data_IF_604538330884
#
_entry.id   IF_604538330884
#
_cell.length_a   1.000
_cell.length_b   1.000
_cell.length_c   1.000
_cell.angle_alpha   90.00
_cell.angle_beta   90.00
_cell.angle_gamma   90.00
#
_symmetry.space_group_name_H-M   'P 1'
#
loop_
_entity.id
_entity.type
_entity.pdbx_description
1 polymer ?
#
# COMPACT_ATOMS: atom_id res chain seq x y z
N UNK A 1 14.99 -3.45 -2.22
CA UNK A 1 14.76 -2.10 -0.95
C UNK A 1 15.56 -2.96 0.08
N UNK A 2 16.85 -2.40 0.69
CA UNK A 2 17.24 -2.37 1.96
C UNK A 2 15.87 -1.98 3.30
N UNK A 3 15.05 -2.47 3.34
CA UNK A 3 14.29 -2.83 4.77
C UNK A 3 15.38 -2.95 5.85
N UNK A 4 14.53 -1.53 6.77
CA UNK A 4 13.52 -0.97 6.76
C UNK A 4 13.69 0.37 5.91
N UNK A 5 12.74 0.67 5.18
CA UNK A 5 12.62 1.94 4.75
C UNK A 5 12.13 3.39 5.71
N UNK A 6 12.99 4.08 6.07
CA UNK A 6 12.33 5.35 7.47
C UNK A 6 11.96 6.39 5.88
N UNK A 7 11.12 7.06 6.91
CA UNK A 7 10.67 8.61 6.62
C UNK A 7 10.67 9.49 7.14
N UNK A 8 10.06 10.46 7.24
CA UNK A 8 10.41 11.41 8.45
C UNK A 8 9.70 11.03 9.86
N UNK A 9 8.40 10.49 10.20
CA UNK A 9 7.74 10.08 10.86
C UNK A 9 7.82 8.72 11.10
N UNK A 10 7.75 8.11 9.89
CA UNK A 10 7.35 6.66 9.54
C UNK A 10 8.39 5.48 9.48
N UNK A 11 8.46 4.09 9.84
CA UNK A 11 9.25 2.76 9.16
C UNK A 11 8.63 2.15 8.36
N UNK A 12 8.93 1.68 7.30
CA UNK A 12 8.19 0.33 6.50
C UNK A 12 9.30 -1.00 6.93
N UNK A 13 8.62 -2.01 7.50
CA UNK A 13 9.38 -2.75 7.73
C UNK A 13 8.83 -3.92 7.23
N UNK A 14 9.92 -5.60 7.01
CA UNK A 14 8.71 -6.80 6.75
C UNK A 14 8.48 -6.87 7.84
N UNK A 15 6.99 -7.36 7.63
CA UNK A 15 5.68 -8.33 8.39
C UNK A 15 6.60 -9.24 9.28
N UNK A 16 6.57 -9.19 10.82
CA UNK A 16 6.30 -10.07 11.72
C UNK A 16 4.94 -10.92 12.35
N UNK A 17 5.13 -12.30 12.49
CA UNK A 17 3.86 -13.19 12.86
C UNK A 17 3.14 -12.41 13.91
N UNK A 18 3.52 -12.13 15.01
CA UNK A 18 2.84 -11.34 15.91
C UNK A 18 2.32 -9.99 15.46
N UNK A 19 2.56 -9.36 13.91
CA UNK A 19 1.86 -7.74 13.55
C UNK A 19 0.14 -8.94 13.56
N UNK A 20 0.22 -9.98 13.89
CA UNK A 20 -1.38 -10.23 13.52
C UNK A 20 -2.49 -9.88 14.21
N UNK A 21 -2.00 -9.37 15.17
CA UNK A 21 -3.31 -8.59 16.26
C UNK A 21 -3.43 -7.57 16.29
N UNK A 22 -2.25 -6.54 15.96
CA UNK A 22 -2.62 -5.40 15.48
C UNK A 22 -3.03 -4.66 14.60
N UNK A 23 -2.62 -6.22 12.92
CA UNK A 23 -3.44 -5.74 11.76
C UNK A 23 -4.66 -6.59 11.53
N UNK A 24 -5.13 -6.94 13.07
CA UNK A 24 -6.52 -7.27 12.65
C UNK A 24 -7.24 -5.60 12.99
N UNK A 25 -6.63 -4.54 13.29
CA UNK A 25 -7.36 -3.10 13.40
C UNK A 25 -7.86 -2.84 11.72
N UNK A 26 -7.34 -3.24 11.17
CA UNK A 26 -7.41 -3.16 9.83
C UNK A 26 -8.60 -4.17 9.05
N UNK A 27 -7.31 -5.25 9.04
CA UNK A 27 -8.02 -6.59 7.96
C UNK A 27 -9.36 -6.77 8.94
N UNK A 28 -9.71 -6.60 10.07
CA UNK A 28 -10.81 -6.90 10.55
C UNK A 28 -11.62 -5.65 10.81
N UNK A 29 -11.64 -4.49 10.00
CA UNK A 29 -12.44 -3.25 10.21
C UNK A 29 -13.22 -3.21 8.74
N UNK A 30 -14.51 -2.92 8.95
CA UNK A 30 -15.69 -3.20 7.77
C UNK A 30 -15.35 -1.57 6.82
N UNK A 31 -15.04 -0.87 7.75
CA UNK A 31 -15.10 0.54 6.85
C UNK A 31 -13.41 1.14 6.39
N UNK A 32 -12.32 -0.04 6.47
CA UNK A 32 -11.21 -0.50 5.19
C UNK A 32 -11.54 -1.28 4.55
N UNK A 33 -11.94 -2.31 4.92
CA UNK A 33 -12.39 -3.21 4.00
C UNK A 33 -13.27 -3.71 2.51
N UNK A 34 -13.97 -2.82 3.29
CA UNK A 34 -15.08 -2.38 1.85
C UNK A 34 -14.52 -1.71 0.54
N UNK A 35 -13.17 -0.86 0.95
CA UNK A 35 -12.40 -0.68 -0.04
C UNK A 35 -11.25 -1.50 -0.62
N UNK A 36 -11.50 -3.16 -0.05
CA UNK A 36 -10.74 -3.85 -0.52
C UNK A 36 -11.49 -4.90 -1.66
N UNK A 37 -11.40 -5.65 -2.39
CA UNK A 37 -11.96 -7.44 -2.99
C UNK A 37 -12.35 -7.92 -2.10
N UNK A 38 -11.28 -7.92 -0.32
CA UNK A 38 -11.36 -8.96 0.29
C UNK A 38 -12.58 -8.51 1.74
N UNK A 39 -13.58 -9.73 1.84
CA UNK A 39 -14.16 -9.12 3.15
C UNK A 39 -13.43 -8.81 4.27
N UNK A 40 -14.18 -8.24 5.01
CA UNK A 40 -13.03 -8.01 6.39
C UNK A 40 -12.90 -9.64 7.37
N UNK A 41 -11.36 -9.52 8.02
CA UNK A 41 -11.40 -10.99 8.91
C UNK A 41 -11.90 -10.76 9.99
N UNK A 42 -13.26 -12.02 10.28
CA UNK A 42 -13.85 -12.75 11.69
C UNK A 42 -12.88 -12.35 12.87
N UNK A 43 -11.97 -12.39 12.97
CA UNK A 43 -11.07 -12.37 14.22
C UNK A 43 -10.06 -12.34 13.71
N UNK A 44 -8.72 -12.61 14.93
CA UNK A 44 -7.14 -12.34 15.20
C UNK A 44 -6.62 -13.28 13.96
N UNK A 45 -7.38 -14.79 14.19
CA UNK A 45 -6.67 -15.73 13.55
C UNK A 45 -6.91 -15.98 12.26
N UNK A 46 -8.04 -15.91 11.62
CA UNK A 46 -8.38 -15.47 10.47
C UNK A 46 -7.42 -14.34 9.48
N UNK A 47 -6.94 -13.06 10.51
CA UNK A 47 -6.10 -12.21 10.39
C UNK A 47 -4.71 -12.80 9.74
N UNK A 48 -4.14 -13.56 11.14
CA UNK A 48 -2.98 -14.64 10.85
C UNK A 48 -2.93 -15.30 9.51
N UNK A 49 -3.88 -15.84 9.22
CA UNK A 49 -4.01 -17.21 7.93
C UNK A 49 -3.73 -15.68 6.85
N UNK A 50 -4.28 -14.57 6.82
CA UNK A 50 -4.18 -13.63 5.91
C UNK A 50 -2.65 -12.86 5.91
N UNK A 51 -2.11 -12.89 7.23
CA UNK A 51 -0.78 -12.70 7.17
C UNK A 51 0.24 -12.98 6.49
N UNK A 52 -0.13 -14.55 6.51
CA UNK A 52 0.99 -16.02 6.10
C UNK A 52 0.42 -15.76 4.82
N UNK A 53 -0.24 -15.77 4.42
CA UNK A 53 -0.34 -15.41 3.06
C UNK A 53 0.26 -14.18 2.17
N UNK A 54 -0.08 -13.12 2.92
CA UNK A 54 0.45 -11.87 2.23
C UNK A 54 2.26 -11.83 2.33
N UNK A 55 3.09 -12.49 3.59
CA UNK A 55 4.24 -13.02 3.71
C UNK A 55 4.61 -13.53 2.38
N UNK A 56 3.65 -14.78 1.98
CA UNK A 56 4.04 -15.82 1.04
C UNK A 56 4.39 -15.01 -0.40
N UNK A 57 2.92 -13.93 -0.37
CA UNK A 57 3.10 -13.08 -1.50
C UNK A 57 4.66 -12.04 -1.73
N UNK A 58 4.73 -11.78 -0.52
CA UNK A 58 5.84 -10.37 -0.74
C UNK A 58 7.14 -11.68 -0.95
N UNK A 59 7.22 -13.06 -0.58
CA UNK A 59 8.43 -13.37 -0.86
C UNK A 59 8.80 -14.17 -2.57
N UNK A 60 7.42 -13.81 -2.64
CA UNK A 60 7.96 -14.62 -4.51
C UNK A 60 7.61 -13.52 -5.08
N UNK A 61 7.70 -12.12 -4.70
CA UNK A 61 7.88 -11.24 -5.89
C UNK A 61 9.51 -10.63 -5.99
N UNK A 62 9.73 -10.04 -7.27
CA UNK A 62 11.05 -9.52 -7.44
C UNK A 62 11.57 -8.68 -6.32
N UNK A 63 13.04 -8.47 -6.04
CA UNK A 63 13.69 -7.86 -5.07
C UNK A 63 12.97 -6.41 -4.81
N UNK A 64 12.56 -6.19 -3.74
CA UNK A 64 12.16 -4.49 -3.40
C UNK A 64 11.02 -4.51 -4.06
N UNK A 65 9.85 -5.57 -4.33
CA UNK A 65 7.90 -5.31 -4.16
C UNK A 65 7.62 -6.22 -2.92
N UNK A 66 6.47 -5.92 -2.79
CA UNK A 66 5.68 -6.18 -1.78
C UNK A 66 4.96 -5.66 -1.01
N UNK A 67 4.29 -6.28 0.21
CA UNK A 67 3.63 -5.85 0.97
C UNK A 67 3.95 -5.45 2.35
N UNK A 68 3.81 -4.90 2.73
CA UNK A 68 4.87 -4.25 4.54
C UNK A 68 4.24 -3.75 5.19
N UNK A 69 4.82 -3.64 6.13
CA UNK A 69 4.05 -3.00 8.04
C UNK A 69 4.84 -1.86 8.10
N UNK A 70 3.45 -1.04 8.50
CA UNK A 70 3.49 0.54 8.49
C UNK A 70 3.89 0.96 10.05
N UNK A 71 4.92 1.54 10.51
CA UNK A 71 4.66 1.91 11.83
C UNK A 71 5.09 3.02 12.22
N UNK A 72 4.80 4.20 13.28
CA UNK A 72 5.55 4.98 14.01
C UNK A 72 6.88 4.75 14.18
N UNK A 73 7.61 5.61 13.88
CA UNK A 73 9.12 5.65 13.64
C UNK A 73 9.96 6.19 15.29
N UNK A 74 8.93 7.19 16.27
CA UNK A 74 9.06 7.07 17.43
C UNK A 74 8.51 6.38 18.53
N UNK A 75 7.66 5.94 18.21
CA UNK A 75 6.45 5.16 19.37
C UNK A 75 6.15 3.32 19.11
N UNK A 76 6.98 3.14 17.57
CA UNK A 76 6.82 1.88 16.94
C UNK A 76 5.23 0.85 16.89
N UNK A 77 4.58 2.46 17.20
CA UNK A 77 3.04 2.32 17.08
C UNK A 77 3.03 1.49 15.24
N UNK A 78 2.08 0.67 15.28
CA UNK A 78 1.34 0.19 14.30
C UNK A 78 0.41 0.36 13.63
N UNK A 79 0.60 1.13 12.39
CA UNK A 79 -0.49 1.93 11.73
C UNK A 79 -1.18 1.04 10.86
N UNK A 80 -0.54 -0.13 9.72
CA UNK A 80 -1.48 -0.40 8.74
C UNK A 80 -0.61 -1.08 7.91
N UNK A 81 -0.66 -1.40 6.67
CA UNK A 81 -0.23 -2.09 5.59
C UNK A 81 0.13 -0.95 4.47
N UNK A 82 0.99 -1.01 3.68
CA UNK A 82 1.78 -0.46 2.62
C UNK A 82 2.22 -1.55 1.62
N UNK A 83 2.47 -0.94 0.51
CA UNK A 83 2.98 -2.30 -0.57
C UNK A 83 3.38 -1.42 -1.89
N UNK A 84 4.38 -1.88 -2.97
CA UNK A 84 4.52 -1.82 -3.89
C UNK A 84 4.94 -3.13 -4.69
N UNK A 85 4.05 -3.08 -5.56
CA UNK A 85 3.76 -4.92 -5.96
C UNK A 85 3.24 -4.55 -7.82
N UNK A 86 3.94 -6.17 -8.61
CA UNK A 86 2.99 -5.86 -10.04
C UNK A 86 1.49 -5.89 -9.94
N UNK A 87 0.82 -5.28 -10.44
CA UNK A 87 -0.69 -5.64 -10.28
C UNK A 87 -0.94 -6.78 -10.86
N UNK A 88 -2.05 -7.45 -10.04
CA UNK A 88 -2.64 -8.88 -10.11
C UNK A 88 -1.13 -9.66 -9.90
N UNK A 89 -0.45 -9.34 -9.28
CA UNK A 89 0.62 -9.99 -9.20
C UNK A 89 1.89 -10.27 -10.40
N UNK A 90 1.31 -9.62 -11.67
CA UNK A 90 1.88 -10.16 -12.73
C UNK A 90 2.53 -8.95 -13.66
N UNK A 91 1.93 -7.89 -12.89
CA UNK A 91 2.49 -6.67 -13.98
C UNK A 91 1.97 -6.24 -15.45
N UNK A 92 2.03 -5.51 -16.06
CA UNK A 92 3.69 -4.59 -16.37
C UNK A 92 3.77 -3.74 -15.11
N UNK A 93 2.22 -3.71 -15.21
CA UNK A 93 2.00 -1.67 -13.94
C UNK A 93 2.20 -2.40 -12.83
N UNK A 94 2.94 -1.25 -12.09
CA UNK A 94 3.10 -1.65 -10.84
C UNK A 94 2.19 -0.56 -9.94
N UNK A 95 1.78 -1.35 -8.85
CA UNK A 95 0.64 -0.23 -8.08
C UNK A 95 1.58 -0.48 -6.66
N UNK A 96 1.22 0.41 -6.04
CA UNK A 96 1.28 1.68 -4.74
C UNK A 96 0.00 1.26 -4.18
N UNK A 97 -0.23 0.44 -3.10
CA UNK A 97 -1.43 0.52 -2.42
C UNK A 97 -1.14 0.44 -0.69
N UNK A 98 -1.82 1.31 0.00
CA UNK A 98 -1.99 1.57 1.57
C UNK A 98 -3.18 1.16 2.03
N UNK A 99 -3.35 0.56 3.39
CA UNK A 99 -4.55 -0.01 3.88
C UNK A 99 -4.12 0.42 5.29
N UNK A 100 -4.52 1.76 6.13
CA UNK A 100 -4.01 1.71 7.73
C UNK A 100 -5.84 1.78 8.18
N UNK A 101 -5.51 1.99 9.96
CA UNK A 101 -6.16 1.77 10.63
C UNK A 101 -6.84 2.89 11.25
N UNK A 102 -8.34 3.20 11.08
CA UNK A 102 -9.38 3.96 10.67
C UNK A 102 -8.66 4.96 11.99
N UNK A 103 -8.35 4.39 13.39
CA UNK A 103 -7.67 5.63 14.66
C UNK A 103 -6.20 6.70 13.82
N UNK A 104 -5.97 6.20 12.68
CA UNK A 104 -4.51 6.80 12.78
C UNK A 104 -4.74 7.65 10.80
N UNK A 105 -5.99 7.58 10.67
CA UNK A 105 -6.64 8.56 9.24
C UNK A 105 -6.63 10.13 9.42
N UNK A 106 -6.56 10.93 8.69
CA UNK A 106 -6.32 12.29 9.18
C UNK A 106 -5.12 13.00 9.02
N UNK A 107 -4.04 12.58 9.42
CA UNK A 107 -2.57 12.69 9.84
C UNK A 107 -2.03 12.68 8.83
N UNK A 108 -2.24 12.63 7.62
CA UNK A 108 -1.58 12.49 6.61
C UNK A 108 -0.31 10.83 6.31
N UNK A 109 0.05 10.28 7.34
CA UNK A 109 0.58 8.58 7.38
C UNK A 109 0.46 8.33 5.89
N UNK A 110 -0.64 7.66 4.75
CA UNK A 110 -0.96 6.99 4.01
C UNK A 110 -0.36 7.80 2.67
N UNK A 111 -0.36 9.30 2.64
CA UNK A 111 0.49 10.14 1.54
C UNK A 111 1.78 10.23 1.74
N UNK A 112 2.28 10.19 3.33
CA UNK A 112 3.86 10.05 3.46
C UNK A 112 4.57 8.58 3.01
N UNK A 113 3.62 7.78 3.41
CA UNK A 113 4.61 6.37 2.98
C UNK A 113 3.74 6.55 1.24
N UNK A 114 2.95 6.31 0.79
CA UNK A 114 2.47 6.24 -0.63
C UNK A 114 4.02 6.90 -1.03
N UNK A 115 4.52 8.25 -1.34
CA UNK A 115 4.89 9.03 -1.47
C UNK A 115 6.45 8.13 -1.56
N UNK A 116 6.89 8.37 -0.52
CA UNK A 116 7.98 7.45 -0.21
C UNK A 116 8.34 5.78 -1.46
N UNK A 117 7.02 5.25 -1.04
CA UNK A 117 7.29 3.83 -1.69
C UNK A 117 7.41 4.42 -3.85
N UNK A 118 6.58 5.40 -4.03
CA UNK A 118 6.63 5.80 -5.15
C UNK A 118 8.01 6.45 -5.63
N UNK A 119 8.76 7.37 -5.01
CA UNK A 119 10.02 7.63 -5.13
C UNK A 119 11.20 6.49 -4.82
N UNK A 120 11.21 5.74 -3.91
CA UNK A 120 11.57 4.42 -4.03
C UNK A 120 11.53 3.72 -5.45
N UNK A 121 10.36 3.28 -6.07
CA UNK A 121 10.39 2.68 -7.49
C UNK A 121 11.07 3.67 -8.18
N UNK A 122 10.99 4.99 -7.82
CA UNK A 122 11.80 5.55 -9.26
C UNK A 122 12.93 5.90 -9.11
N UNK A 123 13.48 5.51 -8.09
CA UNK A 123 15.28 6.10 -7.89
C UNK A 123 15.40 4.68 -8.27
N UNK A 124 14.98 3.70 -6.92
CA UNK A 124 15.40 2.52 -6.30
C UNK A 124 15.68 1.35 -7.48
N UNK A 125 14.28 0.98 -7.81
CA UNK A 125 13.70 -0.21 -9.11
C UNK A 125 14.16 0.49 -10.49
N UNK A 126 14.11 2.10 -10.67
CA UNK A 126 14.23 2.41 -12.05
C UNK A 126 12.90 2.51 -12.66
N UNK A 127 11.99 2.13 -11.64
CA UNK A 127 10.21 2.31 -12.43
C UNK A 127 10.16 3.62 -13.51
N UNK A 128 9.56 3.70 -14.42
CA UNK A 128 9.06 4.76 -14.97
C UNK A 128 7.73 5.34 -14.74
N UNK A 129 7.01 4.34 -14.24
CA UNK A 129 5.75 4.19 -14.28
C UNK A 129 5.34 3.88 -12.69
N UNK A 130 4.41 4.28 -11.83
CA UNK A 130 3.66 3.64 -10.54
C UNK A 130 2.06 4.24 -10.98
N UNK A 131 1.26 3.01 -10.52
CA UNK A 131 -0.30 3.48 -10.54
C UNK A 131 -0.99 3.42 -9.11
N UNK A 132 -2.13 3.46 -8.65
CA UNK A 132 -2.98 3.29 -7.73
C UNK A 132 -4.05 3.27 -8.65
N UNK A 133 -4.73 2.18 -7.71
CA UNK A 133 -5.92 1.10 -8.35
C UNK A 133 -7.22 1.31 -7.19
N UNK A 134 -8.13 2.45 -7.45
CA UNK A 134 -8.47 3.08 -6.73
C UNK A 134 -10.64 3.14 -6.66
N UNK A 135 -11.42 2.34 -5.50
CA UNK A 135 -12.70 2.33 -6.37
C UNK A 135 -13.16 4.07 -6.47
N UNK A 136 -13.99 4.22 -7.26
CA UNK A 136 -14.61 5.51 -7.47
C UNK A 136 -15.27 6.38 -6.57
N UNK A 137 -15.90 5.85 -5.74
CA UNK A 137 -16.57 6.57 -4.30
C UNK A 137 -15.30 6.59 -2.97
N UNK A 138 -14.33 5.89 -3.11
CA UNK A 138 -12.95 5.63 -2.03
C UNK A 138 -12.31 7.60 -2.49
N UNK A 139 -13.10 8.32 -2.16
CA UNK A 139 -12.73 10.11 -1.99
C UNK A 139 -11.10 10.15 -1.05
N UNK A 140 -11.23 9.24 -0.11
CA UNK A 140 -10.27 9.80 1.08
C UNK A 140 -8.65 8.84 0.26
N UNK A 141 -8.88 7.57 -0.23
CA UNK A 141 -7.82 7.15 -1.05
C UNK A 141 -7.07 8.07 -2.39
N UNK A 142 -8.42 8.61 -3.12
CA UNK A 142 -8.32 9.76 -4.19
C UNK A 142 -7.74 10.93 -3.78
N UNK A 143 -7.80 11.30 -2.73
CA UNK A 143 -7.02 12.52 -2.30
C UNK A 143 -5.78 12.26 -1.64
N UNK A 144 -5.15 11.17 -1.25
CA UNK A 144 -3.80 10.33 -1.26
C UNK A 144 -3.32 10.29 -2.46
N UNK A 145 -3.63 9.79 -3.18
CA UNK A 145 -2.69 9.91 -4.59
C UNK A 145 -2.64 10.81 -4.94
N UNK A 146 -3.59 11.93 -5.09
CA UNK A 146 -3.28 13.56 -5.48
C UNK A 146 -2.54 14.30 -5.13
N UNK A 147 -2.58 13.83 -3.87
CA UNK A 147 -0.94 14.47 -2.95
C UNK A 147 0.01 13.84 -3.18
N UNK A 148 0.01 12.73 -3.64
CA UNK A 148 1.70 12.11 -4.03
C UNK A 148 1.90 12.22 -5.52
N UNK A 149 0.89 13.56 -6.26
CA UNK A 149 1.50 13.89 -8.16
C UNK A 149 1.10 13.00 -9.00
N UNK A 150 -0.06 11.58 -8.32
CA UNK A 150 -0.51 11.25 -9.23
C UNK A 150 -1.80 11.78 -9.84
N UNK A 151 -2.24 11.23 -11.21
CA UNK A 151 -3.52 11.97 -11.88
C UNK A 151 -4.55 10.65 -12.59
N UNK A 152 -5.21 11.19 -12.30
CA UNK A 152 -6.95 10.18 -12.68
C UNK A 152 -6.54 10.00 -14.23
N UNK A 153 -6.04 8.80 -14.76
CA UNK A 153 -5.64 8.61 -16.22
C UNK A 153 -7.38 7.97 -16.94
N UNK A 154 -7.89 6.90 -16.54
CA UNK A 154 -8.90 6.20 -17.04
C UNK A 154 -9.38 5.40 -16.15
N UNK A 155 -10.87 4.86 -15.91
CA UNK A 155 -11.15 3.56 -15.66
C UNK A 155 -10.66 2.03 -15.92
N UNK A 156 -10.62 1.27 -15.26
CA UNK A 156 -10.44 0.04 -15.71
C UNK A 156 -10.94 -0.96 -15.10
N UNK A 157 -10.48 -2.60 -15.25
CA UNK A 157 -11.28 -3.42 -14.46
C UNK A 157 -10.32 -4.36 -13.73
N UNK A 158 -9.60 -4.32 -12.52
CA UNK A 158 -8.49 -4.63 -11.97
C UNK A 158 -9.00 -6.02 -10.45
N UNK A 159 -8.36 -7.21 -9.96
CA UNK A 159 -9.06 -7.96 -9.18
C UNK A 159 -10.63 -7.81 -9.23
N UNK A 160 -10.59 -8.25 -10.06
CA UNK A 160 -12.68 -8.47 -10.16
C UNK A 160 -13.59 -6.57 -10.49
N UNK A 161 -12.74 -6.31 -10.01
CA UNK A 161 -13.58 -4.71 -9.54
C UNK A 161 -13.59 -3.53 -10.37
N UNK A 162 -14.15 -3.14 -10.87
CA UNK A 162 -14.16 -1.72 -11.80
C UNK A 162 -13.20 0.09 -11.02
N UNK A 163 -12.44 -0.05 -11.00
CA UNK A 163 -11.21 0.82 -10.29
C UNK A 163 -11.03 2.03 -11.66
N UNK A 164 -10.88 3.39 -10.59
CA UNK A 164 -10.13 4.48 -11.54
C UNK A 164 -8.51 3.74 -11.24
N UNK A 165 -7.72 4.31 -12.13
CA UNK A 165 -6.42 4.24 -12.65
C UNK A 165 -5.76 5.50 -12.39
N UNK A 166 -5.53 5.76 -10.92
CA UNK A 166 -4.63 7.23 -10.88
C UNK A 166 -3.04 6.83 -11.33
N UNK A 167 -1.92 7.52 -11.76
CA UNK A 167 -1.00 7.03 -12.02
C UNK A 167 0.11 8.40 -11.67
N UNK A 168 1.18 8.10 -11.59
CA UNK A 168 2.24 8.99 -12.10
C UNK A 168 3.94 8.62 -12.84
N UNK A 169 4.05 8.91 -13.63
CA UNK A 169 5.02 8.75 -14.43
C UNK A 169 6.63 9.57 -13.64
N UNK A 170 7.62 8.82 -13.67
CA UNK A 170 9.13 9.40 -13.24
C UNK A 170 9.06 10.77 -14.49
N UNK A 171 9.44 11.86 -13.69
CA UNK A 171 10.08 13.20 -14.21
C UNK A 171 11.12 12.84 -15.07
N UNK A 172 11.34 13.09 -16.21
CA UNK A 172 12.15 13.28 -17.14
C UNK A 172 13.24 14.45 -16.76
N UNK A 173 14.45 13.73 -16.53
CA UNK A 173 15.95 14.78 -16.14
C UNK A 173 15.54 15.29 -17.70
N UNK A 174 15.34 16.98 -17.60
CA UNK A 174 15.59 17.73 -18.85
C UNK A 174 17.04 18.27 -18.74
N UNK A 175 18.30 18.11 -19.22
CA UNK A 175 19.32 18.72 -19.19
C UNK A 175 19.61 19.97 -20.03
#
# INVERSE_FOLDING_TARGET
MPLPLRTERLVIRPYREDDATTLHEVFGSPDVMKWTPSPPSKDVAETAQRLARTMAFTARQPPGFGLWALELKDTSEFLGQVGLFPVEGKGPEVEVAYELAPRVWGHGYATEAARSLIEYGFGELGLERVVALILPDNARSRNVASKCGMTLERPGRFYGLDLLVYARTRPRLTW
#
